data_IF_640378179974
#
_entry.id   IF_640378179974
#
_cell.length_a   1.000
_cell.length_b   1.000
_cell.length_c   1.000
_cell.angle_alpha   90.00
_cell.angle_beta   90.00
_cell.angle_gamma   90.00
#
_symmetry.space_group_name_H-M   'P 1'
#
loop_
_entity.id
_entity.type
_entity.pdbx_description
1 polymer ?
#
# COMPACT_ATOMS: atom_id res chain seq x y z
N UNK A 1 6.04 -7.62 16.80
CA UNK A 1 7.21 -7.72 15.31
C UNK A 1 6.53 -6.72 14.32
N UNK A 2 6.68 -5.69 14.24
CA UNK A 2 6.14 -4.13 13.13
C UNK A 2 6.95 -3.46 11.96
N UNK A 3 7.85 -3.82 12.76
CA UNK A 3 9.28 -2.86 12.38
C UNK A 3 9.49 -3.01 10.49
N UNK A 4 9.55 -4.54 9.50
CA UNK A 4 9.20 -4.58 8.42
C UNK A 4 8.11 -3.90 7.56
N UNK A 5 7.34 -4.21 8.48
CA UNK A 5 5.52 -3.74 7.93
C UNK A 5 5.95 -2.55 7.55
N UNK A 6 6.35 -1.48 8.37
CA UNK A 6 6.34 0.11 8.66
C UNK A 6 7.51 0.31 7.58
N UNK A 7 8.80 -0.47 7.77
CA UNK A 7 9.50 -0.10 6.65
C UNK A 7 8.93 -0.47 4.89
N UNK A 8 8.11 -1.25 4.88
CA UNK A 8 7.17 -1.21 3.31
C UNK A 8 6.31 -0.23 3.13
N UNK A 9 5.38 0.11 4.25
CA UNK A 9 4.43 1.23 4.34
C UNK A 9 5.53 2.09 4.15
N UNK A 10 6.41 2.74 4.42
CA UNK A 10 7.08 4.28 4.13
C UNK A 10 7.63 4.14 2.82
N UNK A 11 7.98 3.06 2.23
CA UNK A 11 8.35 2.70 0.76
C UNK A 11 7.43 3.29 -0.36
N UNK A 12 6.36 2.29 0.21
CA UNK A 12 5.34 3.30 -0.59
C UNK A 12 4.52 4.73 -0.43
N UNK A 13 4.72 5.20 0.55
CA UNK A 13 4.66 6.81 0.54
C UNK A 13 5.12 7.36 -0.05
N UNK A 14 6.62 6.63 -0.31
CA UNK A 14 7.94 7.29 -0.81
C UNK A 14 7.75 7.16 -2.34
N UNK A 15 6.72 5.86 -3.00
CA UNK A 15 6.81 5.91 -4.55
C UNK A 15 5.54 6.62 -4.70
N UNK A 16 4.02 7.03 -4.24
CA UNK A 16 3.32 7.72 -3.94
C UNK A 16 4.10 9.10 -4.38
N UNK A 17 4.63 10.08 -3.22
CA UNK A 17 5.31 10.73 -3.65
C UNK A 17 6.15 11.50 -4.80
N UNK A 18 6.54 9.78 -5.26
CA UNK A 18 7.98 10.56 -7.00
C UNK A 18 6.66 10.30 -7.90
N UNK A 19 5.21 9.72 -7.85
CA UNK A 19 4.56 9.51 -8.86
C UNK A 19 3.33 10.66 -8.39
N UNK A 20 3.70 12.49 -8.03
CA UNK A 20 2.89 13.12 -7.14
C UNK A 20 1.42 12.57 -7.23
N UNK A 21 0.98 11.45 -6.40
CA UNK A 21 0.01 11.05 -5.87
C UNK A 21 -0.08 11.41 -3.99
N UNK A 22 -1.41 12.08 -3.91
CA UNK A 22 -1.62 12.19 -2.65
C UNK A 22 -2.69 11.49 -2.69
N UNK A 23 -3.67 11.47 -1.29
CA UNK A 23 -4.58 11.04 -0.81
C UNK A 23 -4.43 9.32 0.23
N UNK A 24 -5.35 8.88 -0.44
CA UNK A 24 -5.59 7.23 0.83
C UNK A 24 -4.79 6.22 -0.26
N UNK A 25 -3.40 6.15 0.17
CA UNK A 25 -3.00 4.46 -0.71
C UNK A 25 -3.62 3.14 -0.28
N UNK A 26 -5.25 3.02 -0.89
CA UNK A 26 -5.97 2.05 -0.42
C UNK A 26 -5.07 0.76 -0.86
N UNK A 27 -3.98 0.24 -1.61
CA UNK A 27 -3.54 -0.77 -1.72
C UNK A 27 -2.51 -0.85 -0.34
N UNK A 28 -1.67 -0.07 -0.12
CA UNK A 28 -0.42 -0.64 0.53
C UNK A 28 -1.54 -0.18 2.08
N UNK A 29 -2.62 0.38 2.03
CA UNK A 29 -2.60 0.64 3.21
C UNK A 29 -4.27 -0.83 4.11
N UNK A 30 -4.23 -1.44 2.89
CA UNK A 30 -5.08 -2.78 3.54
C UNK A 30 -4.08 -3.83 3.65
N UNK A 31 -2.92 -4.06 2.62
CA UNK A 31 -2.38 -4.92 3.11
C UNK A 31 -1.00 -5.06 4.52
N UNK A 32 -0.74 -3.86 5.03
CA UNK A 32 0.10 -3.18 5.90
C UNK A 32 -0.77 -2.87 7.41
N UNK A 33 -2.20 -2.59 7.43
CA UNK A 33 -2.55 -1.66 8.18
C UNK A 33 -3.78 -2.82 9.22
N UNK A 34 -3.68 -2.93 10.10
CA UNK A 34 -5.08 -3.85 10.79
C UNK A 34 -6.40 -3.25 10.48
N UNK A 35 -6.44 -1.91 10.24
CA UNK A 35 -7.66 -1.26 10.19
C UNK A 35 -7.83 -0.46 8.93
N UNK A 36 -7.83 -0.24 7.60
CA UNK A 36 -7.19 0.03 6.49
C UNK A 36 -8.63 0.83 6.74
N UNK A 37 -9.08 1.65 6.00
CA UNK A 37 -9.85 2.62 5.56
C UNK A 37 -11.02 1.94 4.23
N UNK A 38 -10.70 0.84 3.44
CA UNK A 38 -11.33 0.16 2.89
C UNK A 38 -10.69 -1.55 3.46
N UNK A 39 -11.36 -2.54 3.93
CA UNK A 39 -11.23 -3.67 3.90
C UNK A 39 -10.82 -4.08 2.55
N UNK A 40 -10.26 -5.48 2.51
CA UNK A 40 -9.88 -6.13 1.31
C UNK A 40 -9.81 -7.72 1.85
N UNK A 41 -9.72 -8.90 1.22
CA UNK A 41 -9.25 -9.76 1.51
C UNK A 41 -7.53 -9.64 1.49
N UNK A 42 -6.91 -10.95 2.00
CA UNK A 42 -4.99 -10.49 2.39
C UNK A 42 -4.80 -11.09 1.05
N UNK A 43 -5.10 -11.56 -0.26
CA UNK A 43 -4.82 -12.01 -1.29
C UNK A 43 -4.53 -10.89 -2.22
N UNK A 44 -6.08 -10.46 -2.04
CA UNK A 44 -6.71 -9.00 -3.00
C UNK A 44 -5.49 -8.16 -2.22
N UNK A 45 -5.61 -7.76 -0.84
CA UNK A 45 -4.58 -6.42 -0.68
C UNK A 45 -2.88 -6.65 -0.79
N UNK A 46 -2.67 -7.94 -1.41
CA UNK A 46 -1.31 -8.59 -1.30
C UNK A 46 -1.04 -8.11 -3.16
N UNK A 47 -1.96 -8.50 -3.39
CA UNK A 47 -1.84 -8.63 -5.65
C UNK A 47 -2.06 -6.60 -5.57
N UNK A 48 -2.92 -6.25 -4.89
CA UNK A 48 -3.13 -4.87 -5.08
C UNK A 48 -1.66 -4.35 -5.39
N UNK A 49 -1.42 -4.45 -3.53
CA UNK A 49 -0.24 -3.84 -3.57
C UNK A 49 1.14 -3.97 -4.29
N UNK A 50 1.42 -4.93 -5.22
CA UNK A 50 2.42 -5.46 -5.98
C UNK A 50 2.23 -4.82 -7.22
N UNK A 51 0.70 -4.40 -7.29
CA UNK A 51 0.41 -3.73 -8.79
C UNK A 51 1.09 -2.31 -8.43
N UNK A 52 0.84 -1.36 -7.72
CA UNK A 52 1.14 -0.59 -7.01
C UNK A 52 2.38 -0.42 -7.20
N UNK A 53 3.56 -1.61 -6.48
CA UNK A 53 4.46 -1.14 -6.58
C UNK A 53 5.49 -1.15 -7.61
N UNK A 54 4.93 -2.04 -8.60
CA UNK A 54 5.29 -2.38 -10.15
C UNK A 54 4.74 -1.27 -10.71
N UNK A 55 3.84 -0.57 -10.78
CA UNK A 55 3.29 0.67 -11.15
C UNK A 55 2.23 0.20 -11.89
N UNK A 56 1.34 -0.84 -11.63
CA UNK A 56 0.56 -1.35 -12.94
C UNK A 56 -0.87 -0.32 -12.18
N UNK A 57 -0.89 -0.15 -11.43
CA UNK A 57 -1.73 0.78 -10.50
C UNK A 57 -1.76 1.54 -9.74
N UNK A 58 -2.69 2.65 -9.63
CA UNK A 58 -2.81 3.81 -9.09
C UNK A 58 -2.77 4.31 -7.87
N UNK A 59 -3.30 3.75 -7.07
CA UNK A 59 -3.71 3.42 -5.75
C UNK A 59 -3.20 2.38 -4.36
#
# INVERSE_FOLDING_TARGET
>A
NSGGVVIDAIRCCKLALERDKGGILYSPSSYFMKHPPKQYTDDEAYRMTEEFIAGNRED
#
